data_IF_379000097732
#
_entry.id   IF_379000097732
#
_cell.length_a   1.000
_cell.length_b   1.000
_cell.length_c   1.000
_cell.angle_alpha   90.00
_cell.angle_beta   90.00
_cell.angle_gamma   90.00
#
_symmetry.space_group_name_H-M   'P 1'
#
loop_
_entity.id
_entity.type
_entity.pdbx_description
1 polymer ?
#
# COMPACT_ATOMS: atom_id res chain seq x y z
N UNK A 1 -23.99 4.36 -22.46
CA UNK A 1 -24.43 3.29 -20.82
C UNK A 1 -24.06 2.06 -21.56
N UNK A 2 -22.93 1.53 -20.47
CA UNK A 2 -22.38 0.28 -20.72
C UNK A 2 -23.32 -0.67 -19.28
N UNK A 3 -24.05 -1.47 -19.54
CA UNK A 3 -24.65 -1.97 -18.29
C UNK A 3 -23.57 -3.24 -18.19
N UNK A 4 -23.13 -3.08 -17.15
CA UNK A 4 -22.67 -4.65 -16.57
C UNK A 4 -23.71 -5.08 -15.49
N UNK A 5 -23.30 -6.00 -16.08
CA UNK A 5 -24.33 -7.47 -15.27
C UNK A 5 -24.09 -7.82 -13.99
N UNK A 6 -25.00 -8.03 -13.07
CA UNK A 6 -25.20 -8.95 -12.09
C UNK A 6 -23.73 -8.84 -11.20
N UNK A 7 -23.37 -7.96 -9.94
CA UNK A 7 -22.72 -7.49 -9.18
C UNK A 7 -23.56 -8.79 -7.92
N UNK A 8 -23.36 -9.93 -7.13
CA UNK A 8 -23.21 -10.46 -6.43
C UNK A 8 -23.34 -9.34 -5.52
N UNK A 9 -23.98 -9.36 -4.86
CA UNK A 9 -24.78 -7.50 -3.29
C UNK A 9 -23.03 -8.61 -2.66
N UNK A 10 -22.31 -8.12 -2.74
CA UNK A 10 -20.92 -8.30 -1.44
C UNK A 10 -21.40 -7.33 -0.13
N UNK A 11 -21.56 -8.31 0.75
CA UNK A 11 -21.88 -7.67 1.70
C UNK A 11 -21.21 -6.05 2.71
N UNK A 12 -22.04 -4.80 2.76
CA UNK A 12 -21.35 -3.46 2.49
C UNK A 12 -19.72 -3.25 3.38
N UNK A 13 -19.89 -4.39 4.64
CA UNK A 13 -18.74 -4.46 5.75
C UNK A 13 -16.77 -4.93 4.31
N UNK A 14 -17.57 -5.90 3.56
CA UNK A 14 -16.56 -6.69 2.81
C UNK A 14 -15.95 -5.20 1.82
N UNK A 15 -17.22 -4.62 1.04
CA UNK A 15 -16.79 -3.76 0.11
C UNK A 15 -15.99 -2.12 0.53
N UNK A 16 -16.10 -2.18 2.25
CA UNK A 16 -15.52 -1.28 2.59
C UNK A 16 -13.84 -1.70 2.81
N UNK A 17 -13.53 -2.91 2.35
CA UNK A 17 -12.35 -3.33 2.54
C UNK A 17 -11.55 -3.44 0.93
N UNK A 18 -11.99 -3.06 0.43
CA UNK A 18 -11.75 -2.44 -1.16
C UNK A 18 -11.34 -3.79 -2.07
N UNK A 19 -12.33 -4.94 -2.02
CA UNK A 19 -11.42 -6.48 -2.74
C UNK A 19 -11.14 -6.39 -3.85
N UNK A 20 -11.55 -4.95 -4.51
CA UNK A 20 -11.09 -4.99 -5.56
C UNK A 20 -8.91 -4.38 -6.33
N UNK A 21 -8.42 -4.50 -5.02
CA UNK A 21 -7.12 -4.34 -4.68
C UNK A 21 -6.80 -4.95 -3.36
N UNK A 22 -7.47 -6.16 -2.93
CA UNK A 22 -7.11 -7.00 -1.70
C UNK A 22 -6.03 -7.69 -2.10
N UNK A 23 -5.57 -8.20 -3.37
CA UNK A 23 -3.95 -9.07 -3.89
C UNK A 23 -2.75 -8.34 -3.67
N UNK A 24 -2.88 -7.13 -3.50
CA UNK A 24 -1.79 -5.78 -3.39
C UNK A 24 -1.65 -5.75 -1.82
N UNK A 25 -2.56 -5.56 -0.91
CA UNK A 25 -3.18 -5.34 0.54
C UNK A 25 -2.24 -6.83 1.47
N UNK A 26 -2.75 -7.81 0.24
CA UNK A 26 -2.64 -8.80 1.22
C UNK A 26 -0.75 -9.69 1.22
N UNK A 27 -0.39 -9.28 -0.23
CA UNK A 27 0.96 -9.57 -0.90
C UNK A 27 1.83 -8.84 -0.35
N UNK A 28 1.47 -7.71 0.20
CA UNK A 28 2.45 -6.24 0.99
C UNK A 28 3.51 -7.55 1.89
N UNK A 29 2.34 -7.80 3.13
CA UNK A 29 2.76 -8.02 4.12
C UNK A 29 3.36 -9.18 3.92
N UNK A 30 2.98 -10.13 2.98
CA UNK A 30 3.16 -11.92 3.03
C UNK A 30 5.03 -11.25 2.19
N UNK A 31 5.18 -10.52 1.04
CA UNK A 31 6.47 -10.57 0.72
C UNK A 31 7.19 -9.99 1.81
N UNK A 32 6.61 -8.88 2.31
CA UNK A 32 7.73 -7.87 3.98
C UNK A 32 7.95 -8.91 4.35
N UNK A 33 7.21 -10.29 5.00
CA UNK A 33 7.47 -11.24 5.79
C UNK A 33 8.53 -11.83 5.96
N UNK A 34 8.69 -12.85 4.67
CA UNK A 34 9.34 -13.43 3.67
C UNK A 34 10.58 -12.89 3.69
N UNK A 35 10.44 -11.77 2.88
CA UNK A 35 11.69 -11.11 2.51
C UNK A 35 12.78 -11.04 4.27
N UNK A 36 12.30 -10.40 5.16
CA UNK A 36 12.84 -9.78 6.54
C UNK A 36 13.40 -11.47 7.07
N UNK A 37 12.45 -12.67 6.96
CA UNK A 37 12.98 -13.42 7.70
C UNK A 37 13.71 -14.10 6.52
N UNK A 38 14.02 -14.57 5.60
CA UNK A 38 15.36 -15.40 4.75
C UNK A 38 16.50 -14.37 4.65
N UNK A 39 16.44 -12.96 4.61
CA UNK A 39 17.98 -12.08 5.11
C UNK A 39 18.49 -12.30 6.39
N UNK A 40 17.67 -12.25 7.31
CA UNK A 40 17.85 -12.47 8.89
C UNK A 40 18.31 -13.62 9.36
N UNK A 41 17.88 -14.95 9.00
CA UNK A 41 17.82 -15.99 9.09
C UNK A 41 18.63 -17.01 8.26
N UNK A 42 18.68 -16.85 6.82
CA UNK A 42 18.39 -17.78 5.73
C UNK A 42 17.27 -18.77 5.74
N UNK A 43 16.16 -18.49 6.20
CA UNK A 43 14.95 -19.44 6.14
C UNK A 43 13.25 -18.96 6.11
N UNK A 44 12.49 -19.51 6.17
CA UNK A 44 10.82 -19.17 6.05
C UNK A 44 10.54 -18.64 7.38
N UNK A 45 9.54 -17.67 8.17
CA UNK A 45 9.20 -17.27 9.02
C UNK A 45 8.68 -18.40 9.55
N UNK A 46 8.57 -18.64 11.08
CA UNK A 46 7.62 -19.62 11.43
C UNK A 46 5.80 -18.87 11.27
N UNK A 47 5.41 -20.12 10.83
CA UNK A 47 4.25 -20.08 10.35
C UNK A 47 3.08 -19.54 10.96
N UNK A 48 2.94 -19.63 12.35
CA UNK A 48 2.10 -18.60 12.81
C UNK A 48 2.52 -17.27 13.00
N UNK A 49 3.61 -17.11 13.65
CA UNK A 49 3.98 -15.62 13.21
C UNK A 49 3.68 -14.91 11.58
N UNK A 50 4.28 -15.54 11.00
CA UNK A 50 3.79 -15.40 9.22
C UNK A 50 2.20 -14.70 9.39
N UNK A 51 1.40 -15.64 9.77
CA UNK A 51 -0.48 -15.58 9.58
C UNK A 51 -0.51 -14.75 10.55
N UNK A 52 0.03 -13.93 11.82
CA UNK A 52 -0.67 -12.99 12.20
C UNK A 52 0.44 -11.62 11.73
N UNK A 53 1.38 -11.59 11.05
CA UNK A 53 1.66 -10.71 10.73
C UNK A 53 0.81 -9.97 9.41
N UNK A 54 1.02 -10.87 8.21
CA UNK A 54 -0.33 -10.87 7.72
C UNK A 54 -1.64 -10.56 7.89
N UNK A 55 -2.16 -11.43 8.80
CA UNK A 55 -3.86 -10.41 9.50
C UNK A 55 -3.77 -8.95 9.78
N UNK A 56 -2.50 -9.11 10.66
CA UNK A 56 -2.01 -7.57 11.12
C UNK A 56 -1.75 -6.68 10.40
N UNK A 57 -1.21 -6.59 9.47
CA UNK A 57 -0.58 -6.16 7.97
C UNK A 57 -2.09 -5.71 7.15
N UNK A 58 -2.71 -6.98 7.13
CA UNK A 58 -4.12 -6.15 6.14
C UNK A 58 -5.29 -5.47 7.01
N UNK A 59 -5.23 -5.97 8.30
CA UNK A 59 -6.24 -5.08 8.97
C UNK A 59 -5.83 -4.03 9.26
N UNK A 60 -4.23 -3.26 9.32
CA UNK A 60 -4.30 -2.31 9.61
C UNK A 60 -4.58 -1.25 8.40
N UNK A 61 -3.82 -1.63 6.82
CA UNK A 61 -4.12 -1.02 5.79
C UNK A 61 -5.79 -0.91 5.58
N UNK A 62 -6.76 -2.32 6.19
CA UNK A 62 -7.90 -2.25 5.52
C UNK A 62 -8.84 -1.22 6.59
N UNK A 63 -8.12 -1.18 7.97
CA UNK A 63 -8.91 -0.41 9.23
C UNK A 63 -8.76 1.48 8.20
N UNK A 64 -7.28 1.42 7.53
CA UNK A 64 -7.30 3.18 7.27
C UNK A 64 -8.31 3.56 5.97
N UNK A 65 -9.05 2.40 4.91
CA UNK A 65 -9.77 2.61 4.14
C UNK A 65 -10.86 3.12 4.77
N UNK A 66 -11.54 2.12 5.87
CA UNK A 66 -12.58 1.70 6.48
C UNK A 66 -12.78 3.61 7.20
N UNK A 67 -11.88 3.86 7.66
CA UNK A 67 -11.69 5.27 8.10
C UNK A 67 -11.68 6.30 7.68
N UNK A 68 -11.03 6.54 6.20
CA UNK A 68 -11.27 7.14 5.29
C UNK A 68 -12.24 7.59 4.32
N UNK A 69 -13.41 6.56 4.03
CA UNK A 69 -14.73 6.17 3.44
C UNK A 69 -15.38 7.29 4.79
N UNK A 70 -14.92 6.83 5.91
CA UNK A 70 -15.95 7.84 7.00
C UNK A 70 -15.73 9.24 7.42
N UNK A 71 -14.37 9.29 6.75
CA UNK A 71 -14.06 11.35 6.48
C UNK A 71 -14.37 11.56 5.14
N UNK A 72 -14.68 10.67 4.43
CA UNK A 72 -15.32 11.43 3.02
C UNK A 72 -16.48 11.30 2.39
N UNK A 73 -16.79 10.72 3.77
CA UNK A 73 -18.62 10.51 2.82
C UNK A 73 -19.13 11.50 2.14
N UNK A 74 -19.21 12.69 2.31
CA UNK A 74 -19.49 14.43 1.69
C UNK A 74 -19.19 14.40 0.51
N UNK A 75 -17.41 14.14 0.18
CA UNK A 75 -16.79 14.22 -1.19
C UNK A 75 -17.34 12.86 -1.98
N UNK A 76 -17.51 11.68 -1.28
CA UNK A 76 -18.12 10.17 -1.92
C UNK A 76 -19.24 10.48 -2.27
N UNK A 77 -19.90 10.89 -1.55
CA UNK A 77 -21.54 10.97 -2.18
C UNK A 77 -21.46 11.74 -3.23
N UNK A 78 -20.48 12.44 -4.14
CA UNK A 78 -20.53 13.35 -5.36
C UNK A 78 -19.85 12.27 -6.13
N UNK A 79 -18.84 11.86 -6.14
CA UNK A 79 -17.81 11.28 -6.78
C UNK A 79 -18.37 9.60 -6.90
N UNK A 80 -18.47 8.53 -5.82
CA UNK A 80 -18.78 7.31 -5.94
C UNK A 80 -20.54 7.17 -5.29
N UNK A 81 -21.39 7.73 -5.50
CA UNK A 81 -22.74 7.66 -4.64
C UNK A 81 -23.07 6.29 -3.93
N UNK A 82 -22.51 5.59 -5.11
CA UNK A 82 -22.96 3.55 -4.77
C UNK A 82 -22.10 3.20 -3.60
N UNK A 83 -20.94 3.60 -3.25
CA UNK A 83 -20.18 3.50 -2.32
C UNK A 83 -21.05 3.33 -0.79
N UNK A 84 -20.72 2.23 0.06
CA UNK A 84 -21.72 2.04 1.33
C UNK A 84 -22.07 2.95 2.28
N UNK A 85 -21.09 3.60 1.97
CA UNK A 85 -21.62 5.17 3.20
C UNK A 85 -22.31 6.12 2.77
N UNK A 86 -22.05 6.75 1.51
CA UNK A 86 -22.89 7.35 0.74
C UNK A 86 -23.72 6.99 0.64
N UNK A 87 -24.57 5.86 -0.01
CA UNK A 87 -25.46 5.07 -0.69
C UNK A 87 -26.48 4.56 1.08
N UNK A 88 -26.20 4.25 2.26
CA UNK A 88 -26.77 4.65 3.43
C UNK A 88 -26.51 2.94 3.79
N UNK A 89 -26.11 2.22 3.23
CA UNK A 89 -26.05 0.51 3.13
C UNK A 89 -25.60 0.25 4.60
N UNK A 90 -24.68 0.76 5.16
CA UNK A 90 -24.49 1.25 6.60
C UNK A 90 -23.98 2.43 6.99
N UNK A 91 -24.26 2.80 8.49
CA UNK A 91 -23.68 3.82 9.10
C UNK A 91 -22.62 4.08 9.67
N UNK A 92 -22.40 5.56 9.30
CA UNK A 92 -20.94 5.94 9.75
C UNK A 92 -20.45 5.19 11.25
N UNK A 93 -21.22 5.03 12.42
CA UNK A 93 -20.92 4.27 13.70
C UNK A 93 -20.96 2.90 13.13
N UNK A 94 -21.36 2.31 12.76
CA UNK A 94 -21.20 1.09 12.18
C UNK A 94 -19.45 0.96 11.56
N UNK A 95 -19.49 1.81 10.49
CA UNK A 95 -17.97 1.53 9.66
C UNK A 95 -16.87 2.06 10.63
N UNK A 96 -16.87 2.85 11.47
CA UNK A 96 -16.57 3.42 12.56
C UNK A 96 -15.76 2.12 13.53
N UNK A 97 -17.18 1.76 14.12
CA UNK A 97 -16.77 0.64 15.03
C UNK A 97 -15.91 -0.07 14.33
N UNK A 98 -16.21 -0.89 13.04
CA UNK A 98 -15.28 -1.87 11.61
C UNK A 98 -13.95 -1.54 12.22
N UNK A 99 -13.71 -0.28 11.51
CA UNK A 99 -12.59 0.49 11.52
C UNK A 99 -11.71 0.39 12.61
N UNK A 100 -12.13 0.57 13.92
CA UNK A 100 -11.40 0.36 15.50
C UNK A 100 -10.99 -0.76 15.78
N UNK A 101 -12.01 -2.04 15.14
CA UNK A 101 -12.08 -2.89 15.53
C UNK A 101 -10.79 -3.73 14.69
N UNK A 102 -10.91 -3.30 13.39
CA UNK A 102 -9.28 -3.55 12.21
C UNK A 102 -8.32 -3.04 12.91
N UNK A 103 -8.24 -1.95 13.65
CA UNK A 103 -7.05 -1.52 14.28
C UNK A 103 -6.46 -1.93 15.14
N UNK A 104 -8.01 -2.34 16.28
CA UNK A 104 -7.19 -3.32 17.10
C UNK A 104 -6.68 -4.51 17.16
N UNK A 105 -6.98 -5.58 15.96
CA UNK A 105 -6.57 -6.46 15.40
C UNK A 105 -4.95 -6.27 14.80
N UNK A 106 -4.86 -5.41 14.59
CA UNK A 106 -3.41 -4.49 13.50
C UNK A 106 -2.89 -4.62 14.81
N UNK A 107 -2.95 -3.56 15.96
CA UNK A 107 -2.23 -3.27 17.42
C UNK A 107 -1.96 -5.15 17.75
N UNK A 108 -2.99 -5.92 18.13
CA UNK A 108 -2.70 -6.91 18.87
C UNK A 108 -1.58 -7.53 17.77
N UNK A 109 -1.81 -7.78 16.96
CA UNK A 109 -0.83 -8.48 15.81
C UNK A 109 0.61 -7.78 16.43
N UNK A 110 0.52 -6.49 16.00
CA UNK A 110 2.00 -6.13 15.90
C UNK A 110 2.43 -6.06 17.53
N UNK A 111 1.73 -5.93 18.57
CA UNK A 111 2.61 -6.38 19.74
C UNK A 111 2.74 -7.81 20.39
N UNK A 112 2.39 -8.57 19.78
CA UNK A 112 2.36 -10.05 19.92
C UNK A 112 3.35 -10.80 18.95
N UNK A 113 4.06 -9.93 18.10
CA UNK A 113 5.36 -10.01 17.41
C UNK A 113 6.03 -9.65 18.06
N UNK A 114 6.32 -7.95 17.95
CA UNK A 114 7.38 -6.83 18.70
C UNK A 114 6.62 -6.03 18.81
N UNK A 115 6.86 -5.28 19.83
CA UNK A 115 6.45 -3.40 20.51
C UNK A 115 7.37 -2.54 19.35
N UNK A 116 8.25 -2.59 18.37
CA UNK A 116 9.10 -1.74 17.48
C UNK A 116 7.79 -1.61 16.56
N UNK A 117 7.45 -2.76 15.97
CA UNK A 117 6.04 -2.87 14.98
C UNK A 117 4.64 -2.15 15.71
N UNK A 118 5.01 -2.41 16.59
CA UNK A 118 3.60 -1.86 17.22
C UNK A 118 3.96 0.02 17.03
N UNK A 119 5.15 0.59 17.31
CA UNK A 119 5.47 1.63 17.29
C UNK A 119 5.51 2.07 16.14
N UNK A 120 5.37 1.63 15.27
CA UNK A 120 5.68 1.97 14.00
C UNK A 120 4.21 1.95 12.74
N UNK A 121 3.71 0.89 13.45
CA UNK A 121 2.07 0.86 13.37
C UNK A 121 1.13 1.96 14.02
N UNK A 122 1.46 2.56 14.91
CA UNK A 122 1.15 3.86 15.62
C UNK A 122 1.57 4.89 15.40
N UNK A 123 2.84 5.10 14.53
CA UNK A 123 3.25 6.20 13.80
C UNK A 123 2.42 6.34 12.74
N UNK A 124 2.09 5.19 11.90
CA UNK A 124 1.58 5.21 10.48
C UNK A 124 0.17 5.46 10.90
N UNK A 125 -0.92 5.18 11.80
CA UNK A 125 -1.98 5.07 12.06
C UNK A 125 -2.27 6.76 12.37
N UNK A 126 -1.08 7.37 12.98
CA UNK A 126 -1.56 9.01 13.15
C UNK A 126 -1.16 9.30 12.02
N UNK A 127 -0.53 9.27 11.16
CA UNK A 127 -0.08 9.73 9.51
C UNK A 127 -1.39 9.81 8.38
N UNK A 128 -2.02 8.14 8.62
CA UNK A 128 -2.37 8.71 7.79
C UNK A 128 -4.30 8.99 8.28
N UNK A 129 -4.28 8.94 9.41
CA UNK A 129 -5.41 9.92 10.39
C UNK A 129 -5.26 11.43 9.92
N UNK A 130 -4.19 11.76 10.22
CA UNK A 130 -4.03 13.16 9.53
C UNK A 130 -4.46 13.63 8.13
N UNK A 131 -4.31 12.60 7.12
CA UNK A 131 -4.35 12.75 6.53
C UNK A 131 -6.09 12.93 6.04
N UNK A 132 -6.40 11.53 6.59
CA UNK A 132 -8.13 11.54 6.22
C UNK A 132 -9.49 12.54 6.91
N UNK A 133 -8.56 13.33 8.35
CA UNK A 133 -8.78 13.68 8.65
C UNK A 133 -9.06 15.39 8.49
N UNK A 134 -8.15 15.81 8.15
CA UNK A 134 -7.58 17.20 8.19
C UNK A 134 -6.48 17.12 6.61
N UNK A 135 -5.68 16.75 6.35
CA UNK A 135 -4.60 17.31 5.07
C UNK A 135 -5.43 17.14 3.85
N UNK A 136 -6.33 16.37 3.86
CA UNK A 136 -7.20 15.90 1.96
C UNK A 136 -7.86 17.56 1.99
N UNK A 137 -8.61 18.20 3.17
CA UNK A 137 -9.33 19.66 3.05
C UNK A 137 -8.65 20.39 3.24
N UNK A 138 -7.38 20.52 3.63
CA UNK A 138 -6.59 21.80 3.90
C UNK A 138 -5.58 21.90 2.87
N UNK A 139 -4.99 21.39 2.49
CA UNK A 139 -3.69 21.18 1.73
C UNK A 139 -3.42 20.35 0.46
N UNK A 140 -2.85 21.35 -1.11
CA UNK A 140 -2.37 20.22 -2.21
C UNK A 140 -1.21 19.29 -1.99
N UNK A 141 -0.59 18.73 -0.62
CA UNK A 141 0.36 18.17 -0.28
C UNK A 141 -0.31 17.14 0.73
N UNK A 142 -1.56 16.96 0.19
CA UNK A 142 -2.25 15.77 1.57
C UNK A 142 -2.18 14.25 1.00
N UNK A 143 -1.40 13.93 -0.22
CA UNK A 143 -0.72 13.09 -0.64
C UNK A 143 0.56 12.45 0.08
N UNK A 144 1.40 13.82 0.80
CA UNK A 144 2.23 13.07 1.70
C UNK A 144 2.44 12.31 2.79
N UNK A 145 1.35 12.77 3.51
CA UNK A 145 1.30 11.57 4.79
C UNK A 145 0.97 10.12 4.64
N UNK A 146 -0.01 10.10 3.16
CA UNK A 146 -0.52 8.76 2.88
C UNK A 146 0.77 7.91 1.90
N UNK A 147 1.29 8.06 1.57
CA UNK A 147 2.90 7.33 1.18
C UNK A 147 3.61 7.41 2.28
N UNK A 148 3.87 8.46 2.91
CA UNK A 148 4.71 7.96 4.31
C UNK A 148 3.66 6.77 5.20
N UNK A 149 2.50 6.74 5.17
CA UNK A 149 1.89 5.64 6.74
C UNK A 149 2.35 4.19 5.44
N UNK A 150 1.83 4.22 4.40
CA UNK A 150 1.91 3.13 3.72
C UNK A 150 3.47 2.73 3.19
N UNK A 151 4.32 3.21 3.10
CA UNK A 151 6.16 3.28 3.38
C UNK A 151 6.49 2.13 4.60
N UNK A 152 5.94 2.76 5.59
CA UNK A 152 5.97 2.26 7.07
C UNK A 152 5.34 1.03 7.23
N UNK A 153 4.33 0.53 6.57
CA UNK A 153 3.76 -0.87 6.64
C UNK A 153 4.55 -1.82 6.26
N UNK A 154 5.38 -2.09 5.26
CA UNK A 154 6.65 -2.91 5.31
C UNK A 154 7.52 -3.06 6.25
N UNK A 155 7.73 -1.69 6.81
CA UNK A 155 8.81 -1.98 7.33
C UNK A 155 8.54 -2.19 9.26
N UNK A 156 7.24 -2.20 9.22
CA UNK A 156 6.85 -2.62 10.42
C UNK A 156 6.77 -4.08 10.43
N UNK A 157 6.35 -4.90 9.06
CA UNK A 157 6.25 -6.00 9.25
C UNK A 157 7.57 -6.33 9.05
N UNK A 158 8.51 -5.88 8.86
CA UNK A 158 9.74 -6.06 9.07
C UNK A 158 10.68 -6.72 9.86
N UNK A 159 10.39 -5.07 11.13
CA UNK A 159 10.67 -5.45 12.53
C UNK A 159 10.25 -6.91 14.00
N UNK A 160 8.91 -7.38 12.26
CA UNK A 160 8.49 -8.66 13.56
C UNK A 160 9.39 -9.62 13.11
N UNK A 161 10.50 -9.91 12.45
CA UNK A 161 11.49 -11.03 12.26
C UNK A 161 12.65 -10.67 11.98
N UNK A 162 12.80 -9.47 12.32
CA UNK A 162 13.97 -8.91 12.42
C UNK A 162 14.18 -7.39 13.03
N UNK A 163 14.29 -7.65 14.19
CA UNK A 163 14.12 -6.69 15.24
C UNK A 163 15.66 -5.43 15.15
N UNK A 164 15.75 -4.34 14.92
CA UNK A 164 16.00 -3.03 14.53
C UNK A 164 16.56 -3.31 16.21
N UNK A 165 16.32 -3.27 17.59
CA UNK A 165 16.62 -3.55 18.70
C UNK A 165 16.74 -2.03 19.32
N UNK A 166 15.85 -0.97 18.81
CA UNK A 166 15.31 0.31 19.77
C UNK A 166 15.10 0.26 20.63
N UNK A 167 14.16 -0.30 21.06
CA UNK A 167 13.71 -0.41 22.24
C UNK A 167 14.78 -1.04 23.19
N UNK A 168 15.48 -1.74 22.91
CA UNK A 168 16.21 -2.51 24.10
C UNK A 168 17.57 -1.56 24.99
N UNK A 169 18.02 -0.77 24.50
CA UNK A 169 19.00 0.11 24.89
C UNK A 169 20.00 0.73 22.93
N UNK A 170 20.09 2.08 23.88
CA UNK A 170 20.49 3.06 22.58
C UNK A 170 21.86 2.24 22.12
N UNK A 171 22.65 1.39 22.83
CA UNK A 171 23.86 0.63 21.99
C UNK A 171 23.59 -0.57 21.20
N UNK A 172 22.26 -0.85 21.20
CA UNK A 172 22.19 -2.37 20.62
C UNK A 172 21.03 -2.18 19.66
N UNK A 173 20.88 -1.16 18.97
CA UNK A 173 20.11 -0.41 18.14
C UNK A 173 21.22 -0.81 16.58
N UNK A 174 20.89 -1.71 15.68
CA UNK A 174 20.84 -2.05 14.15
C UNK A 174 20.30 -0.83 13.25
N UNK A 175 20.98 -0.49 12.10
CA UNK A 175 20.14 0.15 11.34
C UNK A 175 19.58 -0.55 10.40
N UNK A 176 18.38 -0.62 10.01
CA UNK A 176 17.50 -1.14 9.21
C UNK A 176 18.36 -1.45 7.87
N UNK A 177 18.52 -2.63 7.30
CA UNK A 177 19.28 -2.84 6.28
C UNK A 177 18.08 -2.33 4.90
N UNK A 178 19.89 -1.93 4.39
CA UNK A 178 18.97 -1.52 2.65
C UNK A 178 17.93 -2.03 1.67
N UNK A 179 17.71 -3.34 2.08
CA UNK A 179 16.26 -3.77 1.43
C UNK A 179 14.52 -3.26 2.08
N UNK A 180 15.32 -3.34 3.78
CA UNK A 180 13.76 -2.92 4.13
C UNK A 180 13.66 -1.48 3.90
N UNK A 181 15.21 -0.37 4.26
CA UNK A 181 14.68 0.84 3.82
C UNK A 181 13.92 1.08 2.06
N UNK A 182 14.56 0.67 1.20
CA UNK A 182 14.11 0.27 -0.35
C UNK A 182 12.71 0.29 -0.35
N UNK A 183 12.16 -0.87 0.39
CA UNK A 183 11.29 -1.75 0.27
C UNK A 183 10.01 -0.39 0.75
N UNK A 184 10.02 0.10 1.75
CA UNK A 184 9.89 1.30 2.35
C UNK A 184 9.34 2.48 1.51
N UNK A 185 10.76 2.94 0.99
CA UNK A 185 10.69 3.81 -0.16
C UNK A 185 9.60 3.60 -1.41
N UNK A 186 10.00 2.48 -1.76
CA UNK A 186 9.66 1.81 -2.87
C UNK A 186 7.59 2.07 -2.72
N UNK A 187 7.09 1.41 -1.78
CA UNK A 187 5.92 1.66 -1.04
C UNK A 187 5.58 3.32 -0.86
N UNK A 188 6.29 3.82 -0.74
CA UNK A 188 6.16 5.67 0.32
C UNK A 188 5.41 6.44 -1.77
N UNK A 189 7.00 6.21 -2.43
CA UNK A 189 6.81 6.21 -3.79
C UNK A 189 5.47 6.30 -4.81
N UNK A 190 5.49 5.04 -4.73
CA UNK A 190 4.37 4.33 -5.41
C UNK A 190 3.37 4.48 -4.94
N UNK A 191 2.94 4.82 -3.56
CA UNK A 191 1.77 5.57 -3.01
C UNK A 191 1.38 6.44 -3.38
N UNK A 192 2.36 7.55 -3.52
CA UNK A 192 1.96 9.07 -3.41
C UNK A 192 1.92 9.01 -5.21
N UNK A 193 1.97 8.21 -6.10
CA UNK A 193 2.00 8.17 -7.44
C UNK A 193 0.67 7.28 -7.37
N UNK A 194 -0.03 6.33 -6.61
CA UNK A 194 -1.04 5.96 -7.05
C UNK A 194 -2.69 6.14 -6.18
N UNK A 195 -2.26 7.07 -5.13
CA UNK A 195 -2.74 8.20 -4.76
C UNK A 195 -3.78 9.06 -5.38
N UNK A 196 -2.56 9.69 -6.00
CA UNK A 196 -2.72 11.10 -6.83
C UNK A 196 -3.23 10.40 -8.17
N UNK A 197 -3.01 9.30 -8.57
CA UNK A 197 -3.87 8.71 -9.53
C UNK A 197 -5.48 8.60 -9.67
N UNK A 198 -5.97 8.10 -8.04
CA UNK A 198 -7.23 7.98 -7.71
C UNK A 198 -7.60 9.51 -6.80
N UNK A 199 -7.31 10.24 -6.71
CA UNK A 199 -7.41 11.51 -6.23
C UNK A 199 -7.85 12.55 -8.04
N UNK A 200 -6.67 11.99 -8.37
CA UNK A 200 -7.11 12.65 -10.11
C UNK A 200 -8.72 12.44 -10.62
N UNK A 201 -9.22 11.41 -10.24
CA UNK A 201 -10.44 10.78 -10.39
C UNK A 201 -12.05 11.35 -9.48
N UNK A 202 -11.63 11.95 -8.25
CA UNK A 202 -12.15 12.27 -7.40
C UNK A 202 -12.61 13.64 -7.48
N UNK A 203 -11.69 14.42 -8.57
CA UNK A 203 -11.62 16.09 -8.51
C UNK A 203 -13.04 16.69 -8.66
N UNK A 204 -14.17 16.60 -9.14
CA UNK A 204 -15.55 16.83 -9.33
C UNK A 204 -15.57 17.28 -7.91
N UNK A 205 -16.35 16.09 -6.91
CA UNK A 205 -16.33 16.26 -5.83
C UNK A 205 -15.77 16.96 -4.78
N UNK A 206 -14.14 16.86 -4.87
CA UNK A 206 -13.09 17.39 -4.11
C UNK A 206 -13.59 19.06 -3.97
N UNK A 207 -13.42 19.33 -5.26
CA UNK A 207 -13.55 20.70 -6.07
C UNK A 207 -15.19 21.12 -5.17
N UNK A 208 -16.23 20.80 -5.13
CA UNK A 208 -17.89 20.64 -4.89
C UNK A 208 -17.28 21.08 -3.17
N UNK A 209 -16.40 20.51 -2.77
CA UNK A 209 -16.40 20.58 -0.53
C UNK A 209 -15.00 21.33 -0.50
N UNK A 210 -14.39 22.34 -1.94
CA UNK A 210 -13.06 23.13 -1.47
C UNK A 210 -12.13 22.20 -0.71
N UNK A 211 -11.78 21.05 -1.19
CA UNK A 211 -10.74 20.29 -1.21
C UNK A 211 -9.42 20.55 -1.89
N UNK A 212 -8.51 21.95 -1.81
CA UNK A 212 -7.61 22.03 -2.17
C UNK A 212 -6.67 20.86 -2.75
N UNK A 213 -7.23 19.53 -3.31
CA UNK A 213 -6.20 18.65 -3.84
C UNK A 213 -5.01 18.72 -4.78
N UNK A 214 -4.01 18.47 -5.01
CA UNK A 214 -3.19 18.65 -5.95
C UNK A 214 -3.65 18.31 -7.66
N UNK A 215 -4.60 17.67 -7.90
CA UNK A 215 -5.22 17.70 -9.17
C UNK A 215 -6.20 18.85 -9.11
N UNK A 216 -6.98 18.94 -7.95
CA UNK A 216 -7.44 20.40 -8.03
C UNK A 216 -6.99 21.70 -8.48
N UNK A 217 -5.89 21.71 -7.69
CA UNK A 217 -4.74 23.04 -7.66
C UNK A 217 -4.34 23.04 -8.89
N UNK A 218 -3.65 22.10 -8.99
CA UNK A 218 -2.67 21.81 -10.36
C UNK A 218 -3.40 21.58 -11.65
N UNK A 219 -4.48 21.09 -11.75
CA UNK A 219 -4.97 20.19 -12.95
C UNK A 219 -4.54 18.69 -13.41
N UNK A 220 -4.81 18.14 -13.21
CA UNK A 220 -4.95 16.80 -13.85
C UNK A 220 -3.69 16.66 -15.08
N UNK A 221 -3.71 17.06 -15.99
CA UNK A 221 -2.19 17.45 -16.91
C UNK A 221 -1.08 17.48 -15.66
N UNK A 222 -1.01 18.19 -14.59
CA UNK A 222 0.10 18.50 -14.19
C UNK A 222 -0.04 17.05 -13.08
N UNK A 223 -1.08 17.39 -12.21
CA UNK A 223 -1.04 15.50 -11.77
C UNK A 223 -0.23 14.57 -12.13
N UNK A 224 -0.22 14.19 -13.75
CA UNK A 224 -0.36 12.79 -14.61
C UNK A 224 1.24 12.43 -14.36
N UNK A 225 1.85 14.08 -14.81
CA UNK A 225 3.26 14.33 -15.01
C UNK A 225 3.90 13.60 -13.54
N UNK A 226 3.53 14.21 -12.47
CA UNK A 226 4.25 14.03 -11.06
C UNK A 226 3.73 12.49 -10.63
N UNK A 227 2.52 12.12 -11.23
CA UNK A 227 2.35 10.54 -10.77
C UNK A 227 3.53 9.47 -11.45
N UNK A 228 3.77 9.81 -12.96
CA UNK A 228 5.11 9.83 -13.37
C UNK A 228 5.77 9.45 -12.92
N UNK A 229 6.32 10.49 -12.51
CA UNK A 229 7.75 10.73 -11.69
C UNK A 229 8.01 9.52 -10.75
N UNK A 230 6.94 9.73 -9.63
CA UNK A 230 6.48 8.77 -8.81
C UNK A 230 6.42 7.31 -9.01
N UNK A 231 5.84 7.27 -9.99
CA UNK A 231 6.18 5.47 -10.65
C UNK A 231 7.66 5.34 -11.21
N UNK A 232 8.22 6.51 -11.48
CA UNK A 232 9.67 5.95 -11.95
C UNK A 232 10.68 5.91 -10.93
N UNK A 233 10.09 6.76 -9.73
CA UNK A 233 11.37 6.31 -8.61
C UNK A 233 11.03 5.61 -7.86
N UNK A 234 9.65 4.93 -7.58
CA UNK A 234 9.35 3.31 -7.07
C UNK A 234 9.72 2.41 -7.94
N UNK A 235 9.65 2.64 -9.21
CA UNK A 235 10.51 1.29 -9.99
C UNK A 235 11.90 1.11 -9.69
N UNK A 236 12.35 1.81 -9.76
CA UNK A 236 14.13 2.20 -9.89
C UNK A 236 14.49 1.69 -8.21
N UNK A 237 13.41 2.02 -7.13
CA UNK A 237 13.50 1.73 -6.00
C UNK A 237 13.07 0.09 -5.84
N UNK A 238 11.71 -0.44 -6.60
CA UNK A 238 12.06 -2.15 -6.95
C UNK A 238 13.30 -2.79 -7.50
N UNK A 239 13.73 -2.26 -8.00
CA UNK A 239 15.10 -2.96 -8.79
C UNK A 239 16.26 -2.67 -7.08
N UNK A 240 16.42 -1.68 -6.57
CA UNK A 240 16.79 -1.69 -5.47
C UNK A 240 17.35 -2.63 -4.57
N UNK A 241 15.63 -2.85 -4.63
CA UNK A 241 15.36 -4.08 -3.22
C UNK A 241 16.11 -5.34 -4.07
N UNK A 242 15.94 -5.49 -5.00
CA UNK A 242 16.81 -6.99 -5.51
C UNK A 242 18.09 -6.81 -5.59
N UNK A 243 18.52 -6.16 -6.31
CA UNK A 243 19.77 -5.77 -6.06
C UNK A 243 21.05 -5.65 -4.53
N UNK A 244 20.19 -4.82 -3.54
CA UNK A 244 20.35 -5.05 -2.34
C UNK A 244 19.99 -6.57 -1.35
N UNK A 245 19.49 -6.79 -1.30
CA UNK A 245 18.58 -8.18 -1.10
C UNK A 245 19.32 -9.46 -1.79
N UNK A 246 20.13 -9.52 -2.74
CA UNK A 246 20.82 -10.76 -3.86
C UNK A 246 19.88 -11.35 -4.13
N UNK A 247 18.79 -10.88 -4.71
CA UNK A 247 17.52 -11.64 -4.85
C UNK A 247 17.68 -12.50 -6.24
N UNK A 248 16.65 -13.40 -7.01
CA UNK A 248 17.19 -14.51 -8.11
C UNK A 248 16.31 -13.81 -9.22
N UNK A 249 16.39 -14.36 -10.39
CA UNK A 249 15.92 -13.69 -11.65
C UNK A 249 14.42 -13.94 -11.73
N UNK A 250 13.73 -14.38 -10.43
CA UNK A 250 12.32 -14.29 -10.90
C UNK A 250 11.70 -13.36 -10.15
N UNK A 251 12.59 -12.48 -9.22
CA UNK A 251 11.96 -11.53 -8.68
C UNK A 251 12.23 -10.48 -10.14
N UNK A 252 13.53 -10.31 -10.22
CA UNK A 252 14.06 -9.44 -11.57
C UNK A 252 12.90 -9.01 -12.64
N UNK A 253 12.77 -10.70 -13.12
CA UNK A 253 11.55 -10.77 -14.36
C UNK A 253 10.51 -9.89 -13.94
N UNK A 254 9.95 -10.05 -12.80
CA UNK A 254 8.40 -9.32 -12.02
C UNK A 254 8.72 -8.03 -11.43
N UNK A 255 9.15 -7.53 -11.32
CA UNK A 255 9.83 -6.25 -11.48
C UNK A 255 10.09 -5.39 -12.23
N UNK A 256 10.64 -6.13 -13.28
CA UNK A 256 11.47 -5.04 -14.93
C UNK A 256 9.87 -5.30 -15.77
N UNK A 257 9.35 -6.41 -15.71
CA UNK A 257 8.15 -6.45 -16.28
C UNK A 257 7.51 -5.46 -16.18
N UNK A 258 6.78 -5.97 -15.10
CA UNK A 258 5.62 -5.05 -14.15
C UNK A 258 5.98 -3.80 -14.39
N UNK A 259 7.38 -3.22 -14.22
CA UNK A 259 7.85 -2.04 -13.94
C UNK A 259 7.95 -1.20 -15.52
N UNK A 260 8.29 -1.77 -16.60
CA UNK A 260 8.15 -1.17 -17.68
C UNK A 260 6.95 -1.12 -18.14
N UNK A 261 5.84 -1.78 -18.37
CA UNK A 261 4.35 -1.63 -18.22
C UNK A 261 3.31 -0.50 -17.67
N UNK A 262 4.25 -0.53 -16.08
CA UNK A 262 3.55 0.65 -15.32
C UNK A 262 3.93 1.46 -15.90
N UNK A 263 5.54 1.74 -16.08
CA UNK A 263 5.65 3.42 -16.66
C UNK A 263 4.75 3.42 -18.28
N UNK A 264 4.66 2.17 -19.02
CA UNK A 264 4.15 2.75 -19.97
C UNK A 264 2.89 2.77 -19.81
N UNK A 265 1.76 2.73 -18.72
CA UNK A 265 0.84 3.18 -18.48
C UNK A 265 0.66 4.30 -17.69
N UNK A 266 1.96 5.08 -17.03
CA UNK A 266 1.75 6.20 -16.38
C UNK A 266 2.47 7.46 -17.44
N UNK A 267 3.16 6.70 -18.59
CA UNK A 267 3.28 7.92 -19.80
C UNK A 267 1.96 8.23 -20.95
N UNK A 268 1.14 6.75 -20.62
CA UNK A 268 -0.30 7.01 -21.70
C UNK A 268 -1.39 7.67 -20.58
N UNK A 269 -1.26 7.73 -19.42
CA UNK A 269 -1.63 8.99 -18.56
C UNK A 269 -1.13 10.19 -18.97
N UNK A 270 0.03 10.72 -19.07
CA UNK A 270 0.45 12.13 -19.53
C UNK A 270 -0.05 12.17 -20.76
N UNK A 271 -0.38 11.65 -21.70
CA UNK A 271 -0.72 11.30 -23.10
C UNK A 271 -2.67 12.32 -23.45
N UNK A 272 -2.86 11.33 -22.41
CA UNK A 272 -4.54 10.82 -21.50
C UNK A 272 -4.80 11.50 -20.62
N UNK A 273 -4.95 12.79 -20.27
CA UNK A 273 -4.91 13.27 -18.77
C UNK A 273 -5.94 13.52 -18.47
N UNK A 274 -6.62 12.35 -18.08
CA UNK A 274 -8.89 12.52 -17.91
C UNK A 274 -8.38 12.16 -16.20
N UNK A 275 -9.30 12.38 -15.46
CA UNK A 275 -10.30 11.72 -14.79
C UNK A 275 -10.27 9.88 -14.30
N UNK A 276 -10.88 9.66 -15.88
CA UNK A 276 -10.77 8.70 -15.67
C UNK A 276 -9.91 7.29 -16.11
N UNK A 277 -8.70 8.01 -16.64
CA UNK A 277 -7.71 7.72 -17.05
C UNK A 277 -7.02 7.26 -15.48
N UNK A 278 -6.92 8.64 -14.94
CA UNK A 278 -6.13 8.40 -13.45
C UNK A 278 -6.96 7.49 -13.06
N UNK A 279 -8.28 6.86 -12.48
CA UNK A 279 -9.59 5.92 -12.25
C UNK A 279 -8.38 4.21 -12.74
N UNK A 280 -8.54 4.38 -13.50
CA UNK A 280 -7.44 3.36 -14.39
C UNK A 280 -6.27 3.07 -14.18
N UNK A 281 -5.49 3.84 -13.83
CA UNK A 281 -3.92 3.77 -13.34
C UNK A 281 -3.99 3.56 -12.44
N UNK A 282 -5.12 3.67 -11.58
CA UNK A 282 -4.76 3.15 -9.83
C UNK A 282 -5.56 1.99 -9.69
N UNK A 283 -5.77 1.50 -10.57
CA UNK A 283 -6.33 -0.46 -10.49
C UNK A 283 -5.72 -0.76 -11.26
N UNK A 284 -4.43 -0.29 -12.20
CA UNK A 284 -3.58 -0.98 -13.29
C UNK A 284 -1.96 -0.66 -11.72
N UNK A 285 -2.10 0.64 -10.83
CA UNK A 285 -0.82 0.32 -9.81
C UNK A 285 -1.37 -0.63 -8.91
N UNK A 286 -2.36 -1.34 -8.64
CA UNK A 286 -2.61 -2.54 -8.03
C UNK A 286 -1.82 -3.61 -8.81
N UNK A 287 -2.54 -3.64 -9.63
CA UNK A 287 -2.19 -5.01 -10.01
C UNK A 287 -0.26 -5.24 -10.49
N UNK A 288 0.29 -3.71 -10.84
CA UNK A 288 1.84 -4.13 -10.68
C UNK A 288 2.77 -4.13 -9.36
N UNK A 289 1.76 -3.77 -8.43
CA UNK A 289 2.04 -4.59 -6.62
C UNK A 289 2.09 -5.63 -6.77
N UNK A 290 0.72 -5.99 -7.21
CA UNK A 290 0.38 -7.68 -6.98
C UNK A 290 1.05 -8.58 -7.86
N UNK A 291 1.76 -8.33 -9.03
CA UNK A 291 2.98 -8.80 -9.50
C UNK A 291 4.40 -8.80 -8.97
N UNK A 292 4.74 -7.85 -8.64
CA UNK A 292 5.86 -7.15 -7.92
C UNK A 292 6.44 -8.35 -6.90
N UNK A 293 5.19 -7.99 -5.69
CA UNK A 293 4.74 -8.66 -4.41
C UNK A 293 4.78 -10.06 -4.67
N UNK A 294 4.04 -10.74 -5.79
CA UNK A 294 4.22 -12.08 -5.87
C UNK A 294 5.17 -12.60 -6.74
N UNK A 295 6.02 -11.98 -7.62
CA UNK A 295 7.66 -12.37 -8.46
C UNK A 295 8.48 -12.32 -6.58
N UNK A 296 8.81 -11.49 -5.73
CA UNK A 296 9.56 -11.32 -4.70
C UNK A 296 9.06 -12.98 -3.63
N UNK A 297 7.58 -12.96 -3.56
CA UNK A 297 7.36 -14.02 -2.79
C UNK A 297 7.84 -15.43 -3.28
N UNK A 298 7.60 -15.63 -4.61
CA UNK A 298 7.91 -16.93 -5.47
C UNK A 298 9.61 -17.20 -5.29
N UNK A 299 10.24 -15.75 -5.46
CA UNK A 299 11.78 -15.92 -5.62
C UNK A 299 12.34 -16.49 -4.31
N UNK A 300 11.88 -15.74 -3.11
CA UNK A 300 12.46 -16.16 -1.72
C UNK A 300 12.10 -17.53 -1.42
N UNK A 301 11.07 -17.86 -1.75
CA UNK A 301 10.37 -19.33 -1.50
C UNK A 301 11.44 -20.25 -2.35
N UNK A 302 12.03 -19.71 -3.76
CA UNK A 302 13.04 -20.80 -4.28
C UNK A 302 14.26 -20.55 -3.58
N UNK A 303 14.44 -19.72 -3.34
CA UNK A 303 16.00 -19.52 -2.53
C UNK A 303 16.16 -19.82 -1.08
N UNK A 304 15.27 -21.12 -0.60
CA UNK A 304 15.01 -21.17 0.94
C UNK A 304 14.91 -22.82 -0.13
N UNK A 305 14.05 -22.94 -0.42
CA UNK A 305 13.64 -24.46 -0.44
C UNK A 305 14.10 -25.06 -1.71
N UNK A 306 15.22 -24.80 -2.55
CA UNK A 306 15.41 -25.16 -4.48
C UNK A 306 16.68 -24.74 -4.37
N UNK A 307 17.44 -25.97 -3.52
CA UNK A 307 19.03 -25.95 -3.93
C UNK A 307 19.64 -26.18 -5.25
N UNK A 308 18.82 -26.25 -6.59
CA UNK A 308 19.31 -25.78 -7.88
C UNK A 308 18.78 -25.16 -8.43
N UNK A 309 17.70 -24.03 -7.72
CA UNK A 309 17.88 -22.86 -8.04
C UNK A 309 18.94 -22.00 -7.37
N UNK A 310 19.52 -22.21 -6.34
CA UNK A 310 20.16 -21.20 -5.73
C UNK A 310 21.84 -21.16 -6.46
N UNK A 311 22.19 -22.95 -7.25
CA UNK A 311 23.17 -22.89 -7.75
C UNK A 311 23.11 -22.36 -9.31
N UNK A 312 22.21 -21.87 -9.70
CA UNK A 312 21.92 -21.20 -11.30
C UNK A 312 22.27 -19.64 -10.55
N UNK A 313 22.17 -19.33 -9.53
CA UNK A 313 22.43 -17.53 -9.20
C UNK A 313 23.82 -17.56 -8.71
N UNK A 314 24.27 -18.49 -7.98
CA UNK A 314 25.99 -18.95 -7.50
C UNK A 314 26.28 -20.38 -7.80
#
# INVERSE_FOLDING_TARGET
MVSTSNSKTTHPLIELLRPEIADMDLALPAASALLASYLATGSLPPLMSFIIALIGGYAAITSSYVYNDCCDMDIDAINLPNRPLPSNQISKQKALKYAIFLGMIASAAALILNPESFVVLFVAVITISIYSRVAKRTTYLSFIPVGIAYGLVPIGVWLAFDPAGILKQPDYGSILPLPAIFLGLMMCFTDWGFTLSGVARDVEGDRARGAPTFPVTFGVPTTARFVTLMWFVGVLASIAIGITAHLGPIYFTGAILAGIWMLFQSFDFIKNPTPQRGGSLFLQGSRYRGIMFGSLIVDVLLLVLSKTYVSIIW
#
